data_IF_665794491824
#
_entry.id   IF_665794491824
#
_cell.length_a   1.000
_cell.length_b   1.000
_cell.length_c   1.000
_cell.angle_alpha   90.00
_cell.angle_beta   90.00
_cell.angle_gamma   90.00
#
_symmetry.space_group_name_H-M   'P 1'
#
loop_
_entity.id
_entity.type
_entity.pdbx_description
1 polymer ?
#
# COMPACT_ATOMS: atom_id res chain seq x y z
N UNK A 1 35.11 4.45 -16.92
CA UNK A 1 34.56 3.30 -16.93
C UNK A 1 33.54 3.33 -16.01
N UNK A 2 32.30 3.73 -15.56
CA UNK A 2 31.85 3.71 -14.76
C UNK A 2 30.59 2.82 -14.41
N UNK A 3 30.89 1.70 -13.81
CA UNK A 3 30.28 0.48 -13.61
C UNK A 3 28.40 0.23 -13.81
N UNK A 4 27.48 -0.61 -14.04
CA UNK A 4 26.15 -0.27 -13.65
C UNK A 4 26.05 0.96 -11.87
N UNK A 5 25.37 1.54 -12.66
CA UNK A 5 25.26 2.68 -11.14
C UNK A 5 24.04 2.06 -10.57
N UNK A 6 23.96 1.05 -9.25
CA UNK A 6 22.80 0.79 -8.41
C UNK A 6 21.88 1.75 -8.25
N UNK A 7 20.96 1.15 -8.90
CA UNK A 7 19.85 1.61 -9.21
C UNK A 7 18.96 1.76 -7.47
N UNK A 8 19.17 3.48 -7.17
CA UNK A 8 18.77 3.66 -5.59
C UNK A 8 17.74 2.82 -5.77
N UNK A 9 17.56 2.23 -4.19
CA UNK A 9 16.41 1.55 -3.36
C UNK A 9 15.50 2.31 -3.68
N UNK A 10 14.61 1.77 -4.37
CA UNK A 10 13.10 2.47 -4.87
C UNK A 10 12.22 3.34 -3.42
N UNK A 11 12.24 3.96 -3.18
CA UNK A 11 11.36 4.48 -1.94
C UNK A 11 10.36 3.60 -2.11
N UNK A 12 9.99 3.42 -0.79
CA UNK A 12 9.05 2.75 -0.55
C UNK A 12 7.42 2.92 -0.81
N UNK A 13 7.08 4.43 -1.66
CA UNK A 13 6.05 4.38 -2.22
C UNK A 13 6.16 3.72 -3.40
N UNK A 14 6.99 2.66 -3.72
CA UNK A 14 7.25 2.09 -4.98
C UNK A 14 6.93 0.61 -4.67
N UNK A 15 6.78 -0.10 -3.47
CA UNK A 15 6.51 -1.28 -2.82
C UNK A 15 5.33 -2.06 -2.75
N UNK A 16 4.97 -2.68 -2.67
CA UNK A 16 3.88 -3.74 -1.48
C UNK A 16 4.52 -4.18 -0.65
N UNK A 17 4.31 -3.85 0.45
CA UNK A 17 5.05 -3.76 1.77
C UNK A 17 4.12 -4.23 2.77
N UNK A 18 5.23 -5.16 3.75
CA UNK A 18 4.01 -5.81 5.25
C UNK A 18 5.19 -6.06 6.08
N UNK A 19 5.19 -5.80 7.42
CA UNK A 19 6.03 -6.19 8.03
C UNK A 19 5.71 -7.21 8.89
N UNK A 20 4.72 -7.95 8.75
CA UNK A 20 4.25 -9.30 9.03
C UNK A 20 4.10 -10.24 7.97
N UNK A 21 2.98 -11.36 7.98
CA UNK A 21 2.42 -12.42 7.07
C UNK A 21 1.74 -11.67 6.00
N UNK A 22 2.41 -11.69 4.58
CA UNK A 22 1.52 -11.21 3.30
C UNK A 22 1.12 -12.48 2.42
N UNK A 23 -0.45 -12.12 2.19
CA UNK A 23 -1.28 -12.90 0.86
C UNK A 23 -1.40 -12.85 -0.32
N UNK A 24 -1.39 -12.86 -1.00
CA UNK A 24 -2.03 -12.93 -2.64
C UNK A 24 -2.31 -14.27 -3.15
N UNK A 25 -3.96 -14.39 -3.39
CA UNK A 25 -4.46 -15.13 -3.57
C UNK A 25 -5.28 -14.74 -5.18
N UNK A 26 -6.25 -15.69 -5.55
CA UNK A 26 -7.05 -15.82 -6.46
C UNK A 26 -6.88 -14.47 -7.73
N UNK A 27 -5.98 -15.00 -8.65
CA UNK A 27 -5.82 -14.22 -9.53
C UNK A 27 -5.33 -12.79 -9.79
N UNK A 28 -4.48 -12.74 -8.31
CA UNK A 28 -3.33 -11.44 -9.09
C UNK A 28 -2.51 -11.87 -9.47
N UNK A 29 -2.38 -10.27 -10.49
CA UNK A 29 -0.77 -9.90 -10.68
C UNK A 29 -0.08 -8.79 -10.55
N UNK A 30 0.45 -9.78 -9.90
CA UNK A 30 2.07 -8.53 -8.99
C UNK A 30 2.88 -7.97 -9.80
N UNK A 31 3.27 -6.74 -10.08
CA UNK A 31 3.94 -6.51 -10.96
C UNK A 31 4.89 -5.32 -10.44
N UNK A 32 4.34 -5.14 -9.36
CA UNK A 32 5.76 -3.79 -8.62
C UNK A 32 6.23 -4.67 -7.30
N UNK A 33 7.29 -4.31 -7.17
CA UNK A 33 8.80 -4.78 -5.80
C UNK A 33 7.65 -5.00 -4.61
N UNK A 34 7.66 -5.93 -4.32
CA UNK A 34 7.09 -6.78 -2.58
C UNK A 34 8.18 -7.49 -1.67
N UNK A 35 8.03 -6.73 -0.78
CA UNK A 35 8.44 -7.25 0.58
C UNK A 35 7.30 -7.21 1.47
N UNK A 36 7.64 -8.62 2.52
CA UNK A 36 7.36 -9.03 3.67
C UNK A 36 8.62 -9.29 4.53
N UNK A 37 8.39 -9.07 6.02
CA UNK A 37 9.20 -9.47 7.11
C UNK A 37 8.72 -10.60 7.77
N UNK A 38 7.50 -11.36 7.18
CA UNK A 38 6.97 -12.38 7.72
C UNK A 38 6.93 -13.66 6.49
N UNK A 39 5.78 -14.51 6.34
CA UNK A 39 5.59 -15.61 5.43
C UNK A 39 4.89 -14.33 4.46
N UNK A 40 5.29 -15.06 3.09
CA UNK A 40 4.47 -14.94 1.88
C UNK A 40 3.52 -16.53 1.14
N UNK A 41 2.29 -16.28 1.18
CA UNK A 41 0.97 -17.06 1.13
C UNK A 41 1.03 -16.95 -0.12
N UNK A 42 1.74 -17.44 -2.02
CA UNK A 42 1.03 -16.85 -2.52
C UNK A 42 -0.13 -18.23 -3.25
N UNK A 43 -1.43 -17.91 -3.52
CA UNK A 43 -2.42 -18.69 -3.57
C UNK A 43 -3.18 -19.32 -5.29
N UNK A 44 -4.31 -19.37 -5.68
CA UNK A 44 -4.99 -19.47 -6.83
C UNK A 44 -4.71 -18.73 -7.80
N UNK A 45 -4.36 -18.53 -8.77
CA UNK A 45 -4.02 -18.24 -9.92
C UNK A 45 -2.72 -16.54 -9.35
N UNK A 46 -2.59 -16.51 -8.38
CA UNK A 46 -1.24 -15.42 -8.26
C UNK A 46 -0.20 -15.88 -8.91
N UNK A 47 0.03 -14.62 -9.92
CA UNK A 47 1.13 -14.50 -10.47
C UNK A 47 2.08 -13.40 -10.37
N UNK A 48 3.28 -13.26 -10.30
CA UNK A 48 4.55 -12.58 -9.61
C UNK A 48 5.28 -12.30 -10.97
N UNK A 49 5.27 -10.90 -11.28
CA UNK A 49 6.19 -10.80 -12.17
C UNK A 49 7.33 -9.76 -11.60
N UNK A 50 7.77 -9.18 -10.81
CA UNK A 50 7.92 -8.17 -9.77
C UNK A 50 9.14 -8.92 -9.27
N UNK A 51 10.32 -8.40 -8.66
CA UNK A 51 11.06 -8.76 -7.29
C UNK A 51 10.26 -9.11 -6.33
N UNK A 52 10.49 -10.55 -5.11
CA UNK A 52 9.62 -10.41 -4.28
C UNK A 52 10.97 -10.55 -3.38
N UNK A 53 10.99 -10.02 -1.73
CA UNK A 53 11.64 -9.91 -0.80
C UNK A 53 10.74 -10.31 0.51
N UNK A 54 11.33 -11.69 1.13
CA UNK A 54 10.69 -12.27 1.97
C UNK A 54 11.76 -12.75 3.09
N UNK A 55 12.12 -11.84 3.48
CA UNK A 55 12.76 -12.03 4.87
C UNK A 55 12.06 -11.69 5.83
N UNK A 56 13.04 -12.39 7.38
CA UNK A 56 13.03 -12.90 8.66
C UNK A 56 13.39 -11.34 9.21
N UNK A 57 13.79 -10.46 8.92
CA UNK A 57 14.40 -9.42 9.39
C UNK A 57 13.19 -8.45 10.18
N UNK A 58 12.75 -8.38 11.07
CA UNK A 58 12.10 -6.96 11.67
C UNK A 58 13.09 -6.11 11.85
N UNK A 59 13.59 -5.27 10.99
CA UNK A 59 14.44 -4.63 11.15
C UNK A 59 14.68 -3.85 12.62
N UNK A 60 15.83 -3.89 13.58
CA UNK A 60 16.55 -3.22 14.32
C UNK A 60 17.61 -2.38 13.98
N UNK A 61 17.01 -0.95 14.18
CA UNK A 61 18.96 0.02 14.32
C UNK A 61 20.25 -0.77 13.79
N UNK A 62 20.71 0.15 13.35
CA UNK A 62 22.29 -0.04 12.90
C UNK A 62 23.33 -1.14 13.50
N UNK A 63 23.06 -2.23 12.89
CA UNK A 63 24.07 -2.86 13.24
C UNK A 63 24.97 -3.75 11.95
N UNK A 64 26.60 -3.52 11.60
CA UNK A 64 27.49 -4.30 10.51
C UNK A 64 27.36 -5.67 10.63
N UNK A 65 26.20 -6.85 10.71
CA UNK A 65 26.86 -8.31 10.96
C UNK A 65 26.94 -8.58 9.36
N UNK A 66 27.80 -10.03 9.36
CA UNK A 66 28.20 -10.30 8.11
C UNK A 66 27.49 -12.31 8.41
N UNK A 67 26.45 -11.85 9.08
CA UNK A 67 25.97 -13.20 9.34
C UNK A 67 24.45 -13.30 9.14
N UNK A 68 24.38 -14.65 8.22
CA UNK A 68 22.67 -14.50 7.92
C UNK A 68 21.87 -14.27 8.90
N UNK A 69 20.49 -12.70 9.54
CA UNK A 69 20.14 -12.67 10.53
C UNK A 69 18.87 -13.96 10.85
N UNK A 70 18.50 -14.80 10.36
CA UNK A 70 17.75 -15.32 10.33
C UNK A 70 17.42 -16.64 11.24
N UNK A 71 16.98 -16.54 12.60
CA UNK A 71 16.42 -17.99 12.68
C UNK A 71 15.90 -18.82 12.12
N UNK A 72 15.49 -19.99 12.70
CA UNK A 72 14.26 -20.75 12.36
C UNK A 72 12.88 -20.46 11.92
N UNK A 73 12.65 -19.35 12.53
CA UNK A 73 11.17 -19.01 11.99
C UNK A 73 10.95 -17.51 10.98
N UNK A 74 11.95 -17.95 9.53
CA UNK A 74 12.30 -17.36 8.36
C UNK A 74 10.78 -17.05 7.57
N UNK A 75 11.51 -16.19 6.96
CA UNK A 75 9.96 -15.35 6.06
C UNK A 75 10.34 -16.41 4.95
N UNK A 76 9.13 -17.42 5.07
CA UNK A 76 8.72 -18.63 4.16
C UNK A 76 7.77 -18.09 3.17
N UNK A 77 8.27 -18.72 1.65
CA UNK A 77 7.09 -18.39 0.58
C UNK A 77 6.87 -19.93 0.43
N UNK A 78 5.11 -20.12 0.37
CA UNK A 78 4.07 -21.10 -0.17
C UNK A 78 3.33 -20.60 -0.99
N UNK A 79 3.99 -21.54 -1.56
CA UNK A 79 3.30 -21.67 -3.40
C UNK A 79 1.99 -22.27 -3.34
N UNK A 80 0.52 -22.06 -3.41
CA UNK A 80 -0.91 -22.84 -3.27
C UNK A 80 -1.22 -23.42 -5.00
N UNK A 81 -1.66 -24.55 -5.43
CA UNK A 81 -2.80 -24.38 -6.20
C UNK A 81 -2.01 -24.07 -7.58
N UNK A 82 -2.54 -22.76 -8.29
CA UNK A 82 -2.00 -22.38 -9.58
C UNK A 82 -0.99 -21.38 -9.40
N UNK A 83 -0.35 -21.11 -8.77
CA UNK A 83 0.46 -20.14 -8.19
C UNK A 83 1.95 -20.29 -9.16
N UNK A 84 2.33 -18.76 -9.68
CA UNK A 84 3.35 -18.68 -10.65
C UNK A 84 4.02 -17.61 -10.13
N UNK A 85 5.65 -17.29 -10.16
CA UNK A 85 6.62 -16.51 -10.44
C UNK A 85 7.35 -16.64 -11.12
N UNK A 86 6.98 -15.39 -12.54
CA UNK A 86 7.38 -15.80 -13.92
C UNK A 86 9.18 -15.04 -14.42
N UNK A 87 9.26 -15.05 -14.98
CA UNK A 87 11.24 -14.91 -15.49
C UNK A 87 10.41 -13.26 -15.91
N UNK A 88 11.61 -12.14 -15.50
CA UNK A 88 11.97 -10.61 -14.91
C UNK A 88 11.99 -10.32 -13.43
N UNK A 89 11.21 -11.90 -12.84
CA UNK A 89 11.40 -11.46 -10.86
C UNK A 89 12.48 -11.87 -10.26
N UNK A 90 12.93 -11.42 -9.57
CA UNK A 90 13.81 -11.60 -8.71
C UNK A 90 13.53 -11.93 -7.70
N UNK A 91 13.94 -13.13 -6.55
CA UNK A 91 13.45 -13.60 -5.90
C UNK A 91 14.43 -13.38 -4.88
N UNK A 92 13.90 -13.08 -2.94
CA UNK A 92 15.10 -13.67 -1.65
C UNK A 92 14.03 -14.11 -1.01
N UNK A 93 14.46 -15.17 -0.72
CA UNK A 93 13.47 -15.52 0.86
C UNK A 93 14.24 -16.12 1.61
N UNK A 94 14.49 -15.65 2.64
CA UNK A 94 14.99 -15.52 4.17
C UNK A 94 15.01 -17.01 4.81
N UNK A 95 13.69 -17.70 4.65
CA UNK A 95 12.97 -19.26 4.43
C UNK A 95 13.33 -19.96 3.85
N UNK A 96 12.33 -20.62 3.48
CA UNK A 96 11.79 -22.22 3.12
C UNK A 96 10.82 -21.17 1.76
N UNK A 97 11.20 -22.01 0.34
CA UNK A 97 10.17 -22.14 -0.13
C UNK A 97 9.52 -23.58 -0.66
N UNK A 98 8.12 -23.46 -0.52
CA UNK A 98 6.94 -24.40 -0.47
C UNK A 98 6.12 -24.37 -1.61
N UNK A 99 6.52 -24.96 -2.89
CA UNK A 99 5.14 -25.15 -3.69
C UNK A 99 4.39 -26.66 -3.55
N UNK A 100 3.58 -26.88 -3.46
CA UNK A 100 2.60 -27.69 -2.55
C UNK A 100 1.83 -28.40 -3.52
N UNK A 101 1.79 -27.75 -4.62
CA UNK A 101 1.01 -28.21 -6.47
C UNK A 101 1.55 -28.49 -7.13
N UNK A 102 1.02 -29.77 -8.39
CA UNK A 102 2.57 -29.75 -9.17
C UNK A 102 2.06 -28.47 -10.15
N UNK A 103 1.04 -27.87 -10.18
CA UNK A 103 0.46 -26.06 -10.94
C UNK A 103 1.35 -25.59 -10.73
N UNK A 104 2.53 -25.21 -9.51
CA UNK A 104 3.59 -24.13 -9.01
C UNK A 104 4.30 -24.14 -10.07
N UNK A 105 4.93 -22.75 -10.56
CA UNK A 105 6.07 -22.60 -10.96
C UNK A 105 6.92 -21.95 -10.30
N UNK A 106 8.59 -21.51 -10.16
CA UNK A 106 9.15 -20.31 -10.29
C UNK A 106 10.03 -20.79 -11.41
N UNK A 107 9.75 -19.77 -12.24
CA UNK A 107 10.29 -19.84 -13.81
C UNK A 107 9.77 -21.06 -14.27
N UNK A 108 10.44 -20.89 -15.59
CA UNK A 108 10.85 -22.32 -16.71
C UNK A 108 11.51 -22.19 -17.05
N UNK A 109 11.92 -23.80 -17.59
CA UNK A 109 13.31 -24.01 -18.19
C UNK A 109 13.40 -23.56 -19.34
N UNK A 110 12.20 -22.98 -20.21
CA UNK A 110 12.55 -21.94 -21.51
C UNK A 110 12.59 -20.68 -20.94
N UNK A 111 12.08 -20.02 -19.30
CA UNK A 111 12.26 -18.64 -19.18
C UNK A 111 12.77 -18.90 -17.77
N UNK A 112 13.75 -18.50 -17.61
CA UNK A 112 14.57 -18.81 -16.34
C UNK A 112 14.35 -17.43 -15.43
N UNK A 113 14.60 -17.20 -14.04
CA UNK A 113 14.47 -16.16 -13.12
C UNK A 113 15.70 -15.65 -13.26
N UNK A 114 16.20 -14.37 -13.60
CA UNK A 114 17.47 -13.61 -13.49
C UNK A 114 18.19 -14.02 -12.24
N UNK A 115 17.78 -14.12 -11.00
CA UNK A 115 18.18 -14.37 -10.10
C UNK A 115 17.39 -14.89 -8.45
N UNK A 116 18.13 -15.48 -7.79
CA UNK A 116 16.94 -16.34 -6.59
C UNK A 116 18.23 -16.62 -5.19
N UNK A 117 17.69 -16.27 -4.48
CA UNK A 117 18.44 -16.03 -3.10
C UNK A 117 17.32 -17.37 -2.08
N UNK A 118 17.49 -18.20 -1.79
CA UNK A 118 16.64 -19.20 -0.81
C UNK A 118 17.56 -20.04 0.04
N UNK A 119 17.70 -19.22 1.42
CA UNK A 119 18.36 -19.47 2.46
C UNK A 119 18.18 -21.16 3.03
N UNK A 120 16.99 -21.51 3.50
CA UNK A 120 16.57 -21.99 4.39
C UNK A 120 16.03 -23.62 3.23
N UNK A 121 16.36 -23.83 1.96
CA UNK A 121 15.73 -24.74 1.32
C UNK A 121 14.51 -24.64 0.61
N UNK A 122 14.09 -25.70 0.06
CA UNK A 122 12.75 -25.91 -0.57
C UNK A 122 11.83 -26.98 -0.94
N UNK A 123 10.79 -27.15 -1.05
CA UNK A 123 9.87 -28.45 -1.35
C UNK A 123 9.49 -28.07 -2.87
N UNK A 124 9.42 -29.23 -3.18
CA UNK A 124 8.47 -29.14 -5.04
C UNK A 124 7.48 -30.35 -5.08
N UNK A 125 6.26 -29.49 -5.17
CA UNK A 125 5.34 -30.85 -5.00
C UNK A 125 5.05 -31.94 -4.49
N UNK A 126 5.54 -33.23 -5.35
CA UNK A 126 5.81 -34.59 -4.41
C UNK A 126 6.84 -34.46 -3.79
N UNK A 127 7.79 -34.30 -4.41
CA UNK A 127 9.68 -34.16 -3.50
C UNK A 127 9.33 -33.61 -2.26
N UNK A 128 10.22 -34.37 -1.47
CA UNK A 128 10.32 -33.89 -0.13
C UNK A 128 11.81 -32.17 0.05
N UNK A 129 11.01 -31.70 0.84
CA UNK A 129 11.84 -30.84 1.50
C UNK A 129 13.58 -31.25 1.21
N UNK A 130 14.31 -30.40 1.29
CA UNK A 130 16.26 -30.21 0.91
C UNK A 130 16.37 -28.69 1.69
N UNK A 131 17.10 -28.31 2.33
CA UNK A 131 18.15 -27.67 2.73
C UNK A 131 18.92 -26.96 2.40
N UNK A 132 19.51 -27.46 1.30
CA UNK A 132 19.87 -26.74 0.05
C UNK A 132 18.97 -27.20 -1.32
N UNK A 133 18.20 -26.14 -1.83
CA UNK A 133 17.61 -25.93 -3.08
C UNK A 133 18.31 -26.78 -4.22
N UNK A 134 17.63 -28.28 -4.24
CA UNK A 134 18.34 -28.94 -6.26
C UNK A 134 17.24 -28.26 -6.85
N UNK A 135 17.77 -26.98 -7.57
CA UNK A 135 17.45 -25.73 -8.80
C UNK A 135 16.94 -27.10 -9.54
N UNK A 136 16.19 -26.64 -10.68
CA UNK A 136 15.27 -27.19 -11.40
C UNK A 136 14.46 -28.63 -11.13
N UNK A 137 14.95 -29.56 -10.42
CA UNK A 137 14.29 -30.76 -9.38
C UNK A 137 13.68 -30.22 -8.88
N UNK A 138 13.39 -29.04 -8.15
CA UNK A 138 12.87 -28.91 -7.46
C UNK A 138 11.55 -27.61 -8.17
N UNK A 139 11.94 -27.67 -9.74
CA UNK A 139 10.84 -26.70 -10.11
C UNK A 139 11.29 -25.17 -9.82
N UNK A 140 12.17 -25.06 -9.30
CA UNK A 140 12.68 -23.68 -9.07
C UNK A 140 14.20 -23.46 -10.45
N UNK A 141 13.71 -22.51 -11.36
CA UNK A 141 14.35 -22.37 -12.79
C UNK A 141 14.64 -20.96 -12.36
N UNK A 142 16.10 -21.10 -12.48
CA UNK A 142 16.97 -19.84 -12.22
C UNK A 142 18.26 -19.95 -12.89
N UNK A 143 18.92 -18.73 -13.89
CA UNK A 143 19.86 -18.95 -14.00
C UNK A 143 21.30 -19.41 -13.34
N UNK A 144 22.30 -19.91 -14.10
CA UNK A 144 23.19 -21.02 -13.01
C UNK A 144 23.91 -20.09 -11.92
N UNK A 145 24.38 -19.20 -12.47
CA UNK A 145 25.38 -18.62 -12.29
C UNK A 145 24.95 -17.51 -10.92
N UNK A 146 23.39 -16.99 -11.21
CA UNK A 146 22.71 -16.66 -9.74
C UNK A 146 21.55 -17.57 -8.72
N UNK A 147 22.25 -18.38 -8.64
CA UNK A 147 21.80 -19.52 -7.49
C UNK A 147 22.10 -19.29 -6.41
N UNK A 148 21.31 -18.40 -5.34
CA UNK A 148 22.25 -18.37 -4.31
C UNK A 148 21.31 -18.84 -2.87
N UNK A 149 22.60 -19.17 -1.94
CA UNK A 149 21.72 -19.73 -0.43
C UNK A 149 22.37 -18.74 0.73
N UNK A 150 22.80 -17.02 0.20
CA UNK A 150 22.79 -16.42 0.56
C UNK A 150 21.72 -15.16 0.53
N UNK A 151 21.31 -14.41 1.75
CA UNK A 151 20.32 -13.27 1.38
C UNK A 151 20.96 -12.50 0.96
N UNK A 152 20.64 -11.64 -0.06
CA UNK A 152 21.07 -10.25 -0.59
C UNK A 152 20.84 -9.14 0.76
N UNK A 153 21.73 -8.11 0.28
CA UNK A 153 21.62 -6.79 0.96
C UNK A 153 19.65 -6.70 0.67
N UNK A 154 19.52 -6.28 2.21
CA UNK A 154 18.05 -6.04 2.10
C UNK A 154 17.73 -4.49 1.48
N UNK A 155 16.85 -4.22 0.60
CA UNK A 155 15.99 -3.26 -0.77
C UNK A 155 16.11 -2.49 0.33
N UNK A 156 15.32 -2.57 1.66
CA UNK A 156 14.13 -1.69 2.77
C UNK A 156 15.53 -1.51 3.52
N UNK A 157 16.35 -0.44 3.40
CA UNK A 157 17.40 0.18 4.44
C UNK A 157 16.63 0.56 5.84
N UNK A 158 15.46 1.50 5.51
CA UNK A 158 14.49 1.80 6.85
C UNK A 158 13.68 1.24 6.75
N UNK A 159 12.75 1.06 7.77
CA UNK A 159 10.89 0.73 7.75
C UNK A 159 10.49 2.38 7.72
N UNK A 160 9.90 2.39 6.79
CA UNK A 160 9.13 4.13 6.64
C UNK A 160 8.66 4.24 8.04
N UNK A 161 8.45 5.53 8.43
CA UNK A 161 7.79 5.67 9.74
C UNK A 161 6.35 7.05 9.85
N UNK A 162 5.40 6.59 10.43
CA UNK A 162 4.15 7.87 10.00
C UNK A 162 4.80 8.51 11.34
N UNK A 163 4.71 9.83 11.14
CA UNK A 163 4.42 10.69 12.04
C UNK A 163 2.62 11.52 12.32
N UNK A 164 1.95 10.27 13.03
CA UNK A 164 1.06 11.16 13.59
C UNK A 164 1.07 12.21 13.81
N UNK A 165 1.46 12.38 15.02
CA UNK A 165 1.01 13.37 15.67
C UNK A 165 1.56 15.08 15.02
N UNK A 166 2.88 14.67 14.48
CA UNK A 166 2.87 15.84 12.99
C UNK A 166 1.89 15.90 12.40
N UNK A 167 1.27 15.50 11.72
CA UNK A 167 0.32 15.32 11.16
C UNK A 167 -1.21 15.63 11.50
N UNK A 168 -1.53 14.93 12.41
CA UNK A 168 -2.69 15.37 13.14
C UNK A 168 -2.86 17.36 14.05
N UNK A 169 -1.36 17.92 14.13
CA UNK A 169 -1.45 18.93 14.65
C UNK A 169 -1.13 19.84 13.32
N UNK A 170 -0.23 19.43 12.15
CA UNK A 170 -0.11 20.10 11.00
C UNK A 170 -1.03 20.30 9.84
N UNK A 171 -2.13 19.08 9.77
CA UNK A 171 -3.18 18.42 8.69
C UNK A 171 -3.83 20.05 8.51
N UNK A 172 -3.77 20.23 7.26
CA UNK A 172 -5.10 21.47 6.42
C UNK A 172 -5.57 20.85 5.27
N UNK A 173 -6.86 20.54 5.42
CA UNK A 173 -7.93 20.67 6.74
C UNK A 173 -7.83 19.44 7.85
N UNK A 174 -7.37 20.15 8.90
CA UNK A 174 -7.02 19.25 10.11
C UNK A 174 -7.58 19.80 11.43
N UNK A 175 -7.64 18.82 12.56
CA UNK A 175 -8.01 18.87 13.64
C UNK A 175 -7.58 20.72 14.24
N UNK A 176 -6.32 20.51 14.65
CA UNK A 176 -5.55 21.63 14.80
C UNK A 176 -5.86 23.06 14.11
N UNK A 177 -6.33 22.91 12.70
CA UNK A 177 -6.68 23.78 11.75
C UNK A 177 -8.10 23.95 11.37
N UNK A 178 -8.97 23.56 12.42
CA UNK A 178 -10.39 23.37 12.02
C UNK A 178 -10.77 24.19 10.76
N UNK A 179 -10.06 25.49 10.44
CA UNK A 179 -10.66 26.48 9.56
C UNK A 179 -10.61 25.67 8.05
N UNK A 180 -11.91 26.21 7.52
CA UNK A 180 -11.83 26.05 5.86
C UNK A 180 -13.38 25.06 5.58
N UNK A 181 -13.43 24.72 5.95
CA UNK A 181 -15.15 23.66 5.94
C UNK A 181 -15.80 24.45 5.79
N UNK A 182 -16.28 25.37 4.54
CA UNK A 182 -16.84 26.14 4.33
C UNK A 182 -18.52 26.06 3.94
N UNK A 183 -18.54 25.19 3.17
CA UNK A 183 -20.30 24.83 2.74
C UNK A 183 -20.11 23.33 2.60
N UNK A 184 -21.43 22.96 2.84
CA UNK A 184 -22.42 21.44 2.22
C UNK A 184 -21.90 20.68 3.83
N UNK A 185 -22.31 19.25 3.39
CA UNK A 185 -22.04 18.63 4.51
C UNK A 185 -21.00 18.00 5.04
N UNK A 186 -19.80 18.81 5.44
CA UNK A 186 -18.49 18.83 5.83
C UNK A 186 -18.22 17.90 6.73
N UNK A 187 -16.83 16.99 6.21
CA UNK A 187 -16.27 16.44 7.50
C UNK A 187 -16.28 16.59 8.64
N UNK A 188 -16.44 16.50 9.67
CA UNK A 188 -15.97 16.48 11.18
C UNK A 188 -14.44 16.37 11.01
N UNK A 189 -14.09 16.88 11.29
CA UNK A 189 -12.57 16.50 11.48
C UNK A 189 -11.66 16.15 12.79
N UNK A 190 -12.89 16.49 13.80
CA UNK A 190 -12.69 16.47 15.70
C UNK A 190 -13.74 16.50 16.24
N UNK A 191 -14.04 15.55 16.66
CA UNK A 191 -15.38 15.59 18.03
C UNK A 191 -15.24 17.16 18.66
N UNK A 192 -16.59 17.94 19.10
CA UNK A 192 -16.23 19.12 19.85
C UNK A 192 -15.13 18.96 21.09
N UNK A 193 -14.38 19.48 21.38
CA UNK A 193 -13.75 19.69 22.75
C UNK A 193 -12.85 18.60 22.71
N UNK A 194 -12.72 17.79 21.75
CA UNK A 194 -10.90 17.03 21.76
C UNK A 194 -10.15 17.67 21.87
N UNK A 195 -8.73 17.67 21.70
CA UNK A 195 -7.61 17.77 21.40
C UNK A 195 -6.42 16.70 21.68
N UNK A 196 -6.88 15.55 21.33
CA UNK A 196 -6.09 14.46 21.22
C UNK A 196 -6.79 13.95 20.12
N UNK A 197 -4.85 12.82 19.70
CA UNK A 197 -5.15 11.91 18.70
C UNK A 197 -6.04 10.64 19.13
N UNK A 198 -7.16 10.38 19.08
CA UNK A 198 -8.24 9.29 19.95
C UNK A 198 -9.48 8.94 19.16
N UNK A 199 -9.38 9.41 17.67
CA UNK A 199 -10.33 8.79 16.63
C UNK A 199 -11.80 9.64 17.40
N UNK A 200 -11.75 10.79 17.44
CA UNK A 200 -13.14 11.16 18.67
C UNK A 200 -14.24 11.50 17.75
N UNK A 201 -13.65 11.37 16.47
CA UNK A 201 -15.19 11.53 15.85
C UNK A 201 -15.85 10.21 15.77
N UNK A 202 -17.64 10.32 16.56
CA UNK A 202 -18.84 9.75 16.02
C UNK A 202 -18.96 8.63 15.42
N UNK A 203 -18.67 9.32 13.83
CA UNK A 203 -19.39 9.24 12.53
C UNK A 203 -18.39 8.63 11.15
N UNK A 204 -18.77 7.80 10.78
CA UNK A 204 -17.77 7.27 9.40
C UNK A 204 -18.09 8.55 8.42
N UNK A 205 -17.37 9.34 7.95
CA UNK A 205 -17.53 10.55 6.86
C UNK A 205 -17.17 9.43 5.64
N UNK A 206 -18.63 9.83 4.96
CA UNK A 206 -18.57 9.52 3.38
C UNK A 206 -17.80 10.32 2.68
N UNK A 207 -16.80 10.24 1.75
CA UNK A 207 -15.84 11.08 1.14
C UNK A 207 -16.54 11.62 -0.51
N UNK A 208 -17.47 10.56 -0.89
CA UNK A 208 -17.91 10.58 -1.53
C UNK A 208 -19.72 10.23 -1.71
N UNK A 209 -20.21 11.51 -1.43
CA UNK A 209 -21.73 11.64 -1.00
C UNK A 209 -23.17 12.40 -2.38
N UNK A 210 -23.87 12.60 -2.02
CA UNK A 210 -25.07 12.78 -2.48
C UNK A 210 -25.11 14.12 -2.58
N UNK A 211 -24.66 14.71 -2.30
CA UNK A 211 -24.42 16.03 -1.71
C UNK A 211 -22.88 16.56 -2.48
N UNK A 212 -22.59 17.83 -2.64
CA UNK A 212 -21.24 18.59 -2.84
C UNK A 212 -20.81 19.31 -1.20
N UNK A 213 -19.94 19.15 -1.10
CA UNK A 213 -19.29 19.49 0.06
C UNK A 213 -17.65 20.53 -0.42
N UNK A 214 -17.24 21.41 0.55
CA UNK A 214 -16.15 21.74 0.00
C UNK A 214 -15.16 22.41 1.47
N UNK A 215 -14.31 21.85 1.83
CA UNK A 215 -13.12 21.63 2.99
C UNK A 215 -11.76 23.00 1.92
N UNK A 216 -11.60 24.01 2.30
CA UNK A 216 -10.27 24.79 1.28
C UNK A 216 -9.88 25.80 2.72
N UNK A 217 -8.51 25.26 2.72
CA UNK A 217 -7.16 25.89 3.36
C UNK A 217 -7.01 26.79 2.50
N UNK A 218 -5.87 27.91 2.55
CA UNK A 218 -4.41 28.68 2.25
C UNK A 218 -3.42 26.94 1.93
N UNK A 219 -3.32 25.87 2.45
CA UNK A 219 -2.59 24.75 2.14
C UNK A 219 -2.79 23.74 1.81
N UNK A 220 -4.50 23.36 1.99
CA UNK A 220 -4.75 22.09 1.47
C UNK A 220 -6.42 22.32 1.10
N UNK A 221 -6.72 21.56 0.26
CA UNK A 221 -8.52 21.14 0.03
C UNK A 221 -8.78 19.52 -0.04
N UNK A 222 -10.14 19.20 0.53
CA UNK A 222 -10.64 18.42 0.61
C UNK A 222 -12.35 19.09 0.18
N UNK A 223 -12.80 18.67 -1.27
CA UNK A 223 -13.95 19.00 -1.96
C UNK A 223 -14.22 18.11 -2.58
N UNK A 224 -15.79 17.46 -2.39
CA UNK A 224 -16.52 16.92 -3.23
C UNK A 224 -17.26 17.87 -4.10
N UNK A 225 -17.75 17.13 -5.76
CA UNK A 225 -18.49 18.09 -6.19
C UNK A 225 -19.52 16.48 -6.34
N UNK A 226 -20.60 16.46 -6.39
CA UNK A 226 -21.33 15.29 -6.37
C UNK A 226 -22.20 15.20 -8.24
N UNK A 227 -22.45 16.57 -8.77
CA UNK A 227 -22.40 17.36 -10.04
C UNK A 227 -21.47 16.14 -11.11
N UNK A 228 -20.36 16.32 -11.14
CA UNK A 228 -19.35 15.87 -11.71
C UNK A 228 -18.43 14.77 -11.19
N UNK A 229 -18.66 14.47 -9.95
CA UNK A 229 -18.62 12.95 -9.09
C UNK A 229 -17.26 13.38 -9.01
N UNK A 230 -16.14 14.18 -8.66
CA UNK A 230 -14.67 14.40 -9.09
C UNK A 230 -14.61 14.91 -7.00
N UNK A 231 -13.86 14.15 -6.35
CA UNK A 231 -12.92 14.26 -5.31
C UNK A 231 -11.59 15.42 -5.86
N UNK A 232 -11.15 16.73 -5.19
CA UNK A 232 -10.44 17.05 -4.91
C UNK A 232 -9.77 17.41 -4.12
N UNK A 233 -8.29 17.21 -4.01
CA UNK A 233 -7.39 16.50 -2.61
C UNK A 233 -6.03 17.71 -3.47
N UNK A 234 -5.51 18.29 -2.05
CA UNK A 234 -4.77 18.82 -2.46
C UNK A 234 -4.03 19.01 -0.46
N UNK A 235 -2.35 19.04 -0.27
CA UNK A 235 -1.44 19.06 0.78
C UNK A 235 -1.99 17.55 1.74
N UNK A 236 -1.90 17.92 2.84
CA UNK A 236 -2.04 17.07 3.72
C UNK A 236 -3.17 17.27 4.58
N UNK A 237 -4.41 16.20 4.48
CA UNK A 237 -5.65 16.54 5.26
C UNK A 237 -5.54 15.69 6.55
N UNK A 238 -6.47 15.79 7.54
CA UNK A 238 -6.28 15.05 8.49
C UNK A 238 -8.11 14.84 9.10
N UNK A 239 -8.61 14.10 9.67
CA UNK A 239 -9.37 13.33 9.77
C UNK A 239 -9.07 12.31 11.03
N UNK A 240 -9.54 13.41 12.72
CA UNK A 240 -9.56 12.27 13.37
C UNK A 240 -10.43 11.13 14.23
N UNK A 241 -10.76 10.64 12.93
CA UNK A 241 -11.68 9.70 12.54
C UNK A 241 -11.44 8.73 11.32
N UNK A 242 -12.63 7.93 11.24
CA UNK A 242 -12.77 7.16 10.08
C UNK A 242 -13.55 7.78 8.80
N UNK A 243 -13.20 7.27 7.20
CA UNK A 243 -13.04 7.78 6.05
C UNK A 243 -13.77 6.27 5.80
N UNK A 244 -14.54 6.37 4.38
CA UNK A 244 -15.43 5.85 3.50
C UNK A 244 -15.74 5.86 2.52
N UNK A 245 -15.42 5.47 1.19
CA UNK A 245 -16.16 6.10 -0.40
C UNK A 245 -17.03 4.52 -0.55
N UNK A 246 -18.43 5.34 -0.36
CA UNK A 246 -19.57 4.13 -0.61
C UNK A 246 -20.20 5.24 -1.19
N UNK A 247 -20.94 4.49 -2.61
CA UNK A 247 -21.67 5.19 -3.37
C UNK A 247 -23.24 5.64 -2.81
N UNK A 248 -23.23 6.99 -3.01
CA UNK A 248 -24.80 7.08 -2.38
C UNK A 248 -25.91 7.79 -3.38
N UNK A 249 -25.15 7.63 -4.75
CA UNK A 249 -25.81 7.77 -6.01
C UNK A 249 -26.14 6.66 -6.69
N UNK A 250 -27.27 7.03 -7.46
CA UNK A 250 -27.82 5.70 -8.43
C UNK A 250 -26.93 5.37 -9.53
N UNK A 251 -26.86 4.30 -10.31
CA UNK A 251 -25.67 3.93 -11.43
C UNK A 251 -24.63 2.80 -11.12
N UNK A 252 -24.08 2.96 -11.97
CA UNK A 252 -22.72 1.87 -12.15
C UNK A 252 -21.16 3.02 -12.03
N UNK A 253 -21.10 4.58 -11.79
CA UNK A 253 -20.40 5.44 -12.60
C UNK A 253 -19.11 5.53 -11.27
N UNK A 254 -18.10 5.26 -12.00
CA UNK A 254 -16.86 5.81 -10.73
C UNK A 254 -16.79 7.17 -10.61
N UNK A 255 -16.20 6.80 -9.06
CA UNK A 255 -15.54 8.53 -8.90
C UNK A 255 -14.33 8.88 -9.06
N UNK A 256 -14.39 9.81 -9.50
CA UNK A 256 -12.73 10.62 -10.24
C UNK A 256 -12.16 11.61 -8.87
N UNK A 257 -11.04 11.44 -8.67
CA UNK A 257 -10.29 12.48 -7.77
C UNK A 257 -9.17 12.77 -8.81
N UNK A 258 -9.03 14.18 -8.28
CA UNK A 258 -8.27 14.99 -8.95
C UNK A 258 -7.29 15.85 -7.86
N UNK A 259 -6.04 15.94 -8.75
CA UNK A 259 -4.76 16.76 -7.59
C UNK A 259 -3.86 15.84 -6.69
N UNK A 260 -2.90 16.19 -5.86
CA UNK A 260 -2.00 15.94 -5.16
C UNK A 260 -2.09 15.76 -3.61
N UNK A 261 -2.44 15.15 -2.75
CA UNK A 261 -2.57 14.99 -1.43
C UNK A 261 -2.81 13.91 -0.55
N UNK A 262 -2.97 13.93 0.74
CA UNK A 262 -2.95 12.86 1.66
C UNK A 262 -3.66 12.93 2.47
N UNK A 263 -4.50 12.10 2.80
CA UNK A 263 -5.88 11.73 3.48
C UNK A 263 -5.12 11.21 5.12
N UNK A 264 -4.78 11.43 6.25
CA UNK A 264 -4.48 10.77 7.01
C UNK A 264 -6.33 10.23 8.46
N UNK A 265 -6.34 9.66 8.49
CA UNK A 265 -7.47 9.29 9.72
C UNK A 265 -6.81 8.34 10.84
N UNK A 266 -7.16 8.87 12.10
CA UNK A 266 -6.53 7.89 12.97
C UNK A 266 -8.03 6.36 13.29
N UNK A 267 -8.68 6.72 12.49
CA UNK A 267 -9.60 5.75 11.96
C UNK A 267 -9.33 4.56 11.53
N UNK A 268 -10.21 4.10 10.36
CA UNK A 268 -10.17 3.07 9.57
C UNK A 268 -10.39 3.97 8.06
N UNK A 269 -10.03 3.47 6.92
CA UNK A 269 -10.23 3.40 5.78
C UNK A 269 -11.11 2.25 4.82
N UNK A 270 -12.35 2.23 4.31
CA UNK A 270 -13.51 1.50 3.55
C UNK A 270 -13.28 2.03 2.18
N UNK A 271 -13.29 1.50 1.28
CA UNK A 271 -13.44 1.63 -0.21
C UNK A 271 -14.86 0.32 -0.82
N UNK A 272 -15.91 0.98 -0.71
CA UNK A 272 -16.88 -0.48 -0.90
C UNK A 272 -18.15 -0.31 -2.29
N UNK A 273 -18.13 -0.73 -2.78
CA UNK A 273 -19.22 -0.92 -4.07
C UNK A 273 -19.32 0.07 -4.79
N UNK A 274 -18.38 0.92 -4.74
CA UNK A 274 -17.87 2.05 -6.12
C UNK A 274 -16.44 1.70 -6.16
N UNK A 275 -15.85 2.70 -7.60
CA UNK A 275 -14.61 2.80 -7.48
C UNK A 275 -13.99 4.56 -7.30
N UNK A 276 -12.59 4.76 -6.67
CA UNK A 276 -12.65 5.91 -7.34
C UNK A 276 -10.89 5.62 -7.66
N UNK A 277 -10.98 6.96 -8.94
CA UNK A 277 -10.23 6.86 -9.93
C UNK A 277 -9.67 7.95 -9.82
N UNK A 278 -7.97 7.62 -10.59
CA UNK A 278 -7.57 9.02 -11.22
C UNK A 278 -7.75 9.29 -12.02
N UNK A 279 -8.10 8.45 -13.19
CA UNK A 279 -8.28 7.94 -14.48
C UNK A 279 -9.44 6.84 -14.83
N UNK A 280 -10.70 7.40 -15.07
CA UNK A 280 -11.86 6.91 -15.18
C UNK A 280 -11.85 5.98 -16.84
N UNK A 281 -12.26 4.80 -16.59
CA UNK A 281 -12.18 4.06 -17.96
C UNK A 281 -12.87 4.46 -18.80
N UNK A 282 -12.78 4.12 -20.30
CA UNK A 282 -14.22 4.46 -21.26
C UNK A 282 -15.13 4.53 -20.86
N UNK A 283 -15.54 3.35 -20.22
CA UNK A 283 -17.29 2.39 -19.69
C UNK A 283 -17.40 3.28 -18.66
N UNK A 284 -17.01 4.54 -18.07
CA UNK A 284 -17.69 5.35 -17.08
C UNK A 284 -17.65 4.60 -15.88
N UNK A 285 -17.20 3.22 -15.39
CA UNK A 285 -17.22 2.32 -14.56
C UNK A 285 -16.14 1.93 -13.87
N UNK A 286 -15.02 2.05 -14.44
CA UNK A 286 -14.04 1.57 -13.71
C UNK A 286 -12.52 2.14 -13.64
N UNK A 287 -11.50 2.00 -13.17
CA UNK A 287 -10.43 2.55 -12.84
C UNK A 287 -9.61 2.22 -14.09
N UNK A 288 -9.27 3.08 -14.72
CA UNK A 288 -8.43 2.79 -16.30
C UNK A 288 -6.99 2.65 -15.60
N UNK A 289 -6.93 1.01 -15.85
CA UNK A 289 -5.98 -0.01 -14.85
C UNK A 289 -4.86 -0.46 -16.02
N UNK A 290 -5.00 0.42 -17.45
CA UNK A 290 -3.74 -0.11 -18.45
C UNK A 290 -2.58 0.72 -17.78
N UNK A 291 -1.42 0.29 -17.77
CA UNK A 291 -0.29 0.84 -17.69
C UNK A 291 0.01 2.14 -18.18
N UNK A 292 0.08 3.12 -17.31
CA UNK A 292 0.90 4.62 -17.52
C UNK A 292 -0.72 5.31 -17.82
N UNK A 293 -1.62 4.54 -17.59
CA UNK A 293 -3.00 5.70 -17.62
C UNK A 293 -2.84 6.69 -16.97
N UNK A 294 -3.08 6.08 -15.55
CA UNK A 294 -2.62 6.90 -14.47
C UNK A 294 -1.05 7.52 -14.45
N UNK A 295 -0.89 8.82 -13.98
CA UNK A 295 0.48 9.29 -13.59
C UNK A 295 0.07 9.13 -12.44
N UNK A 296 0.67 8.85 -11.17
CA UNK A 296 0.99 9.09 -9.68
C UNK A 296 1.56 10.71 -9.63
N UNK A 297 2.72 11.18 -10.55
CA UNK A 297 3.54 12.22 -10.48
C UNK A 297 2.27 13.68 -11.07
N UNK A 298 1.75 13.43 -11.52
CA UNK A 298 0.77 14.22 -11.66
C UNK A 298 -0.76 14.72 -10.98
N UNK A 299 -1.12 13.36 -10.16
CA UNK A 299 -2.64 13.11 -9.55
C UNK A 299 -2.53 11.64 -8.63
N UNK A 300 -2.08 12.36 -7.69
CA UNK A 300 -1.96 10.89 -6.20
C UNK A 300 -3.11 11.11 -5.15
N UNK A 301 -3.49 10.11 -5.05
CA UNK A 301 -4.31 10.79 -3.38
C UNK A 301 -3.76 9.12 -2.81
N UNK A 302 -2.99 9.85 -1.24
CA UNK A 302 -2.52 8.67 -0.62
C UNK A 302 -3.51 8.82 0.69
N UNK A 303 -3.88 7.61 1.18
CA UNK A 303 -4.79 6.93 2.35
C UNK A 303 -3.89 6.98 3.62
N UNK A 304 -3.61 7.13 4.65
CA UNK A 304 -3.00 6.67 5.85
C UNK A 304 -4.22 6.86 7.12
N UNK A 305 -4.19 5.49 7.14
CA UNK A 305 -5.01 4.87 7.90
C UNK A 305 -4.29 4.28 9.38
N UNK A 306 -4.71 4.76 10.90
CA UNK A 306 -3.94 4.03 11.93
C UNK A 306 -4.81 2.89 12.31
N UNK A 307 -6.03 3.20 12.73
CA UNK A 307 -7.13 2.60 13.87
C UNK A 307 -7.49 0.96 12.71
N UNK A 308 -7.85 -0.18 13.51
CA UNK A 308 -8.78 -1.20 13.22
C UNK A 308 -9.83 -1.19 13.46
N UNK A 309 -10.59 -2.45 13.37
CA UNK A 309 -12.23 -2.06 13.32
C UNK A 309 -12.65 -2.41 14.61
N UNK A 310 -11.60 -2.90 16.00
CA UNK A 310 -12.10 -2.76 16.95
C UNK A 310 -11.53 -2.23 18.06
N UNK A 311 -10.85 -0.96 17.66
CA UNK A 311 -10.48 0.27 18.34
C UNK A 311 -11.33 0.81 18.80
N UNK A 312 -10.84 1.97 19.96
CA UNK A 312 -12.32 3.31 20.60
C UNK A 312 -12.79 4.32 19.18
N UNK A 313 -13.68 4.63 19.09
CA UNK A 313 -14.19 5.08 18.03
C UNK A 313 -14.97 4.46 16.89
N UNK A 314 -15.43 5.05 16.41
CA UNK A 314 -16.09 4.59 15.05
C UNK A 314 -15.08 4.34 14.05
N UNK A 315 -15.11 2.68 13.53
CA UNK A 315 -14.54 2.42 12.43
C UNK A 315 -15.33 1.97 10.95
N UNK A 316 -14.70 2.45 9.83
CA UNK A 316 -15.14 2.02 8.43
C UNK A 316 -14.92 0.78 7.83
N UNK A 317 -14.16 -0.05 8.85
CA UNK A 317 -14.10 -1.57 7.91
C UNK A 317 -14.18 -2.30 8.69
N UNK A 318 -14.16 -3.65 8.58
CA UNK A 318 -14.97 -5.27 9.80
C UNK A 318 -13.29 -5.36 10.45
N UNK A 319 -13.90 -5.92 11.69
CA UNK A 319 -12.50 -6.26 12.31
C UNK A 319 -10.81 -6.36 11.86
N UNK A 320 -10.29 -5.67 13.23
CA UNK A 320 -8.96 -5.98 12.86
C UNK A 320 -7.74 -5.63 11.50
N UNK A 321 -8.62 -4.83 10.43
CA UNK A 321 -8.15 -3.96 9.19
C UNK A 321 -7.93 -2.50 9.50
N UNK A 322 -6.72 -1.82 8.76
CA UNK A 322 -6.82 -0.47 9.16
C UNK A 322 -7.55 0.29 7.37
N UNK A 323 -7.25 -0.37 6.53
CA UNK A 323 -7.76 -0.44 5.36
C UNK A 323 -8.57 -1.47 4.85
N UNK A 324 -9.49 -1.13 4.21
CA UNK A 324 -10.19 -2.54 3.02
C UNK A 324 -11.00 -1.73 1.66
N UNK A 325 -10.44 -2.57 0.73
CA UNK A 325 -10.95 -2.16 -0.39
C UNK A 325 -11.64 -3.47 -0.95
N UNK A 326 -13.21 -3.65 -1.17
CA UNK A 326 -14.26 -4.56 -0.93
C UNK A 326 -15.27 -3.98 -2.34
N UNK A 327 -14.96 -4.99 -3.18
CA UNK A 327 -15.63 -4.91 -4.59
C UNK A 327 -15.82 -3.56 -5.07
N UNK A 328 -14.44 -3.08 -5.29
CA UNK A 328 -14.40 -1.51 -5.79
C UNK A 328 -12.76 -1.43 -6.49
N UNK A 329 -12.62 -0.87 -7.12
CA UNK A 329 -11.26 0.14 -7.83
C UNK A 329 -10.84 1.33 -7.17
N UNK A 330 -9.50 0.93 -7.01
CA UNK A 330 -9.00 2.07 -6.24
C UNK A 330 -7.36 2.59 -7.22
N UNK A 331 -7.07 3.58 -7.57
CA UNK A 331 -5.94 4.36 -8.03
C UNK A 331 -5.29 5.34 -7.21
N UNK A 332 -4.13 4.72 -6.77
CA UNK A 332 -3.39 5.50 -5.71
C UNK A 332 -3.28 4.77 -4.33
N UNK A 333 -2.36 5.26 -3.56
CA UNK A 333 -1.38 5.05 -2.80
C UNK A 333 -2.44 4.78 -1.38
N UNK A 334 -2.43 3.13 -0.44
CA UNK A 334 -3.01 2.95 0.40
C UNK A 334 -1.69 2.59 1.53
N UNK A 335 -2.24 3.08 2.66
CA UNK A 335 -0.75 2.76 4.35
C UNK A 335 -2.17 2.60 4.96
N UNK A 336 -1.54 1.83 6.06
CA UNK A 336 -2.09 1.10 7.80
C UNK A 336 -1.50 1.03 8.37
N UNK A 337 -1.90 1.42 9.74
CA UNK A 337 -0.55 0.49 10.67
C UNK A 337 -0.99 -0.97 11.15
N UNK A 338 -2.39 -0.93 10.86
CA UNK A 338 -2.95 -2.62 10.63
C UNK A 338 -2.96 -3.82 9.20
N UNK A 339 -4.25 -4.08 9.00
CA UNK A 339 -4.44 -5.45 8.00
C UNK A 339 -4.69 -4.25 6.96
N UNK A 340 -4.22 -4.50 5.56
CA UNK A 340 -4.53 -3.68 4.84
C UNK A 340 -5.01 -5.17 3.59
N UNK A 341 -6.48 -5.51 3.05
CA UNK A 341 -7.09 -6.32 2.65
C UNK A 341 -7.52 -5.47 1.73
N UNK A 342 -7.90 -6.25 0.14
CA UNK A 342 -8.40 -5.83 -1.26
C UNK A 342 -9.09 -7.27 -1.42
N UNK A 343 -10.38 -7.40 -1.52
CA UNK A 343 -10.95 -8.53 -1.39
C UNK A 343 -12.19 -8.44 -2.20
N UNK A 344 -13.01 -9.35 -2.69
CA UNK A 344 -14.06 -9.52 -3.51
C UNK A 344 -14.42 -8.80 -4.37
N UNK A 345 -13.46 -9.40 -5.59
CA UNK A 345 -13.14 -8.82 -6.59
C UNK A 345 -12.61 -7.01 -7.10
N UNK A 346 -11.85 -6.48 -5.90
CA UNK A 346 -11.27 -5.25 -5.91
C UNK A 346 -10.33 -5.48 -6.49
N UNK A 347 -9.87 -3.94 -7.12
CA UNK A 347 -8.36 -3.57 -8.21
C UNK A 347 -7.73 -2.69 -7.63
N UNK A 348 -6.89 -2.36 -6.71
CA UNK A 348 -6.08 -1.73 -6.83
C UNK A 348 -4.95 -1.90 -7.65
N UNK A 349 -4.69 0.15 -8.18
CA UNK A 349 -3.36 -0.09 -8.87
C UNK A 349 -3.05 1.53 -7.52
N UNK A 350 -1.93 0.80 -7.15
CA UNK A 350 -0.55 1.83 -6.38
C UNK A 350 -0.14 0.98 -5.13
N UNK A 351 0.81 1.77 -4.67
CA UNK A 351 1.21 1.11 -3.17
C UNK A 351 0.37 0.96 -2.25
N UNK A 352 1.21 0.07 -1.46
CA UNK A 352 0.36 -0.90 -0.33
C UNK A 352 0.80 -1.53 1.02
N UNK A 353 1.26 -0.20 1.64
CA UNK A 353 2.35 -0.31 3.16
C UNK A 353 1.67 -0.48 4.27
N UNK A 354 1.51 -2.14 5.16
CA UNK A 354 1.24 -2.17 6.31
C UNK A 354 2.24 -1.87 7.05
N UNK A 355 2.33 -1.30 8.09
CA UNK A 355 3.60 -0.77 9.17
C UNK A 355 3.42 -2.23 10.32
N UNK A 356 2.50 -2.22 10.85
CA UNK A 356 2.44 -3.05 12.20
C UNK A 356 1.17 -4.75 11.81
N UNK A 357 0.87 -4.86 10.66
CA UNK A 357 -0.27 -5.80 9.89
C UNK A 357 0.40 -6.64 8.70
N UNK A 358 -0.55 -7.20 8.31
CA UNK A 358 -0.32 -8.06 7.29
C UNK A 358 -1.20 -7.30 5.83
N UNK A 359 -0.40 -7.71 4.56
CA UNK A 359 -1.09 -7.35 3.17
C UNK A 359 -1.92 -8.84 3.14
N UNK A 360 -3.53 -8.08 2.46
CA UNK A 360 -4.14 -9.77 1.92
C UNK A 360 -4.68 -9.15 0.84
N UNK A 361 -4.20 -9.64 -0.62
CA UNK A 361 -5.00 -9.30 -1.65
C UNK A 361 -5.18 -10.52 -2.71
N UNK A 362 -6.40 -10.53 -2.12
CA UNK A 362 -7.52 -12.00 -2.24
C UNK A 362 -8.10 -12.27 -3.80
N UNK A 363 -8.79 -11.39 -4.27
CA UNK A 363 -9.46 -11.21 -5.60
C UNK A 363 -9.18 -10.37 -6.66
N UNK A 364 -7.70 -9.92 -6.57
CA UNK A 364 -6.90 -8.27 -6.83
C UNK A 364 -6.54 -8.40 -8.08
N UNK A 365 -7.26 -8.12 -9.54
CA UNK A 365 -6.28 -8.27 -10.70
C UNK A 365 -5.82 -6.22 -10.64
N UNK A 366 -4.31 -6.83 -11.03
CA UNK A 366 -3.39 -5.72 -11.44
C UNK A 366 -2.78 -4.96 -10.13
N UNK A 367 -2.44 -5.61 -9.27
CA UNK A 367 -0.68 -4.53 -8.42
C UNK A 367 0.16 -3.73 -9.78
N UNK A 368 0.13 -2.99 -10.12
CA UNK A 368 0.80 -2.38 -11.42
C UNK A 368 0.54 -1.16 -11.04
N UNK A 369 1.33 -0.27 -10.78
CA UNK A 369 2.00 1.08 -11.10
C UNK A 369 3.28 2.04 -11.49
N UNK A 370 2.95 2.81 -11.94
CA UNK A 370 3.92 3.34 -12.83
C UNK A 370 4.95 4.24 -11.01
N UNK A 371 6.79 4.30 -11.67
CA UNK A 371 7.03 4.83 -10.72
C UNK A 371 6.76 5.98 -10.50
N UNK A 372 6.82 5.90 -8.97
CA UNK A 372 6.39 7.04 -7.87
C UNK A 372 8.00 8.01 -7.58
N UNK A 373 8.09 8.41 -8.14
CA UNK A 373 9.36 9.60 -8.00
C UNK A 373 8.81 10.79 -7.29
N UNK A 374 7.92 11.45 -6.77
CA UNK A 374 7.49 12.12 -5.62
C UNK A 374 6.62 11.48 -4.50
N UNK A 375 6.78 12.07 -3.56
CA UNK A 375 6.02 11.66 -2.59
C UNK A 375 5.46 12.93 -1.89
N UNK A 376 3.81 13.23 -2.39
CA UNK A 376 3.01 14.02 -2.05
C UNK A 376 3.36 14.48 -0.33
N UNK A 377 3.52 15.80 -0.14
CA UNK A 377 3.84 16.33 1.63
C UNK A 377 2.65 15.16 2.24
N UNK A 378 2.82 14.51 3.23
CA UNK A 378 2.48 13.35 3.98
C UNK A 378 2.38 12.11 3.78
N UNK A 379 3.34 11.78 2.87
CA UNK A 379 3.37 10.43 2.41
C UNK A 379 4.23 9.71 3.35
N UNK A 380 4.06 8.63 4.30
CA UNK A 380 4.87 7.61 4.88
C UNK A 380 5.95 7.32 4.26
N UNK A 381 7.38 7.72 5.67
CA UNK A 381 8.32 7.62 5.09
C UNK A 381 9.02 9.35 4.44
N UNK A 382 8.00 10.13 3.79
CA UNK A 382 8.57 11.54 3.46
C UNK A 382 8.76 12.40 4.68
N UNK A 383 9.91 13.54 4.47
CA UNK A 383 10.30 14.44 5.72
C UNK A 383 9.00 15.26 5.70
N UNK A 384 8.89 16.17 6.73
CA UNK A 384 7.84 17.23 7.21
C UNK A 384 8.26 18.19 6.38
N UNK A 385 7.52 18.89 5.79
CA UNK A 385 7.83 20.08 4.57
C UNK A 385 8.59 21.23 5.86
N UNK A 386 9.69 22.11 5.07
CA UNK A 386 10.22 22.68 5.84
C UNK A 386 9.65 23.62 5.81
N UNK A 387 9.67 24.17 7.58
CA UNK A 387 9.21 25.27 7.98
C UNK A 387 9.11 26.53 7.57
N UNK A 388 8.06 27.28 6.81
CA UNK A 388 8.23 28.64 5.72
C UNK A 388 7.96 29.62 6.82
N UNK A 389 8.50 30.59 6.95
CA UNK A 389 8.17 31.76 7.40
C UNK A 389 6.87 31.97 6.84
N UNK A 390 5.86 31.48 7.00
CA UNK A 390 4.36 32.91 6.45
C UNK A 390 4.80 34.10 6.98
N UNK A 391 4.17 35.10 5.75
CA UNK A 391 4.18 36.49 6.02
C UNK A 391 3.50 37.17 7.11
N UNK A 392 3.72 38.01 7.60
CA UNK A 392 3.20 38.45 9.48
C UNK A 392 1.88 38.86 9.17
N UNK A 393 1.13 38.10 9.62
CA UNK A 393 -0.65 37.84 9.70
C UNK A 393 -1.19 39.69 10.35
N UNK A 394 -0.76 39.78 11.38
CA UNK A 394 -1.20 40.91 11.80
C UNK A 394 0.00 42.12 12.07
N UNK A 395 0.39 42.92 11.98
CA UNK A 395 0.97 44.52 12.27
C UNK A 395 -0.76 45.37 12.31
N UNK A 396 -1.56 44.95 13.38
CA UNK A 396 -2.31 45.78 14.40
C UNK A 396 -1.55 46.25 15.00
N UNK A 397 -0.68 47.23 14.89
CA UNK A 397 0.39 47.70 16.14
C UNK A 397 0.12 49.66 15.25
N UNK A 398 -0.59 50.60 16.12
CA UNK A 398 -1.00 51.82 15.48
C UNK A 398 0.18 52.87 15.99
#
# INVERSE_FOLDING_TARGET
MIGPEADPAPDVLNWLYSVTDATVLQSVDVRSPFYTSGNLTLGNGANVYAPIYVTCVTPPLPAPSTSSPCPSTAGNVRMENTAKIHQGATIAIGGRLDQTSPQNTVGTSSARLSEAHIVNGCSSKTRAYNAACKWDQHSVYVNASNRDFAMPADPVQSRPVIDWNYWYQFGSPGPAAAFGCESGTTPMLESPGSTALDNSVPTVFNLVQGTSYSCKTLSGELTWDASSKTLTVSGTIYIDGSAKVEKSWGGQDAALYQGQGTIYLSGSFLLKNTSLCAVIAANGRDCNMVTSAWDPNANALIVVAKSRGTDAGVQATADNNSVEVKSSQFQGALSGEHDLISETTSKVQGPMISFQGGLHLEQTTGATFPDIQFAPYGAPGAPPPPTVLLAPREFGGG
#
